data_IF_600674737467
#
_entry.id   IF_600674737467
#
_cell.length_a   1.000
_cell.length_b   1.000
_cell.length_c   1.000
_cell.angle_alpha   90.00
_cell.angle_beta   90.00
_cell.angle_gamma   90.00
#
_symmetry.space_group_name_H-M   'P 1'
#
loop_
_entity.id
_entity.type
_entity.pdbx_description
1 polymer ?
#
# COMPACT_ATOMS: atom_id res chain seq x y z
N UNK A 1 -4.80 -5.23 7.00
CA UNK A 1 -6.67 -5.41 7.52
C UNK A 1 -6.64 -6.74 7.45
N UNK A 2 -7.96 -7.39 8.73
CA UNK A 2 -8.35 -8.29 9.41
C UNK A 2 -9.35 -8.58 8.55
N UNK A 3 -10.32 -7.48 8.24
CA UNK A 3 -11.37 -7.82 7.22
C UNK A 3 -11.90 -7.09 6.73
N UNK A 4 -13.07 -7.52 5.75
CA UNK A 4 -13.24 -6.73 4.67
C UNK A 4 -14.08 -5.05 5.04
N UNK A 5 -14.65 -4.83 6.05
CA UNK A 5 -14.60 -3.80 6.66
C UNK A 5 -13.87 -2.44 6.85
N UNK A 6 -12.50 -3.15 6.83
CA UNK A 6 -11.38 -1.90 6.49
C UNK A 6 -11.05 -1.76 5.56
N UNK A 7 -11.51 -2.07 4.31
CA UNK A 7 -11.26 -2.18 3.05
C UNK A 7 -11.52 -0.72 2.67
N UNK A 8 -12.67 -0.04 2.62
CA UNK A 8 -13.17 1.13 2.08
C UNK A 8 -12.45 2.76 3.08
N UNK A 9 -12.17 2.18 4.18
CA UNK A 9 -11.32 3.19 5.15
C UNK A 9 -9.86 3.03 4.71
N UNK A 10 -9.33 2.65 4.16
CA UNK A 10 -8.15 2.11 3.82
C UNK A 10 -7.82 2.99 2.65
N UNK A 11 -9.07 2.64 1.62
CA UNK A 11 -8.93 3.16 0.34
C UNK A 11 -9.19 4.79 0.06
N UNK A 12 -9.52 5.19 1.32
CA UNK A 12 -10.42 6.46 1.08
C UNK A 12 -9.20 7.45 2.01
N UNK A 13 -8.57 6.57 2.98
CA UNK A 13 -7.42 7.45 3.47
C UNK A 13 -5.66 7.70 2.51
N UNK A 14 -5.64 6.52 2.00
CA UNK A 14 -5.09 6.40 0.40
C UNK A 14 -5.26 7.79 -0.38
N UNK A 15 -6.24 7.34 -0.85
CA UNK A 15 -6.86 8.42 -1.99
C UNK A 15 -6.63 9.90 -1.44
N UNK A 16 -7.19 10.01 0.11
CA UNK A 16 -6.71 11.52 0.37
C UNK A 16 -5.09 11.92 0.55
N UNK A 17 -4.33 10.84 0.90
CA UNK A 17 -3.20 11.39 0.90
C UNK A 17 -2.56 11.42 -0.20
N UNK A 18 -2.71 11.00 -1.16
CA UNK A 18 -2.83 11.22 -2.85
C UNK A 18 -3.23 12.58 -2.95
N UNK A 19 -3.91 13.07 -2.28
CA UNK A 19 -5.04 14.38 -2.97
C UNK A 19 -6.08 14.20 -4.34
N UNK A 20 -5.86 12.96 -4.05
CA UNK A 20 -7.42 12.56 -5.26
C UNK A 20 -9.05 12.40 -5.02
N UNK A 21 -9.74 12.98 -5.38
CA UNK A 21 -10.93 13.02 -5.15
C UNK A 21 -11.57 11.80 -5.52
N UNK A 22 -12.79 11.24 -5.30
CA UNK A 22 -13.45 10.07 -6.23
C UNK A 22 -13.64 10.45 -7.58
N UNK A 23 -13.92 11.92 -8.09
CA UNK A 23 -14.01 11.72 -9.37
C UNK A 23 -12.56 11.79 -10.11
N UNK A 24 -11.52 11.95 -9.50
CA UNK A 24 -10.18 11.72 -10.29
C UNK A 24 -9.82 10.26 -10.28
N UNK A 25 -10.35 9.05 -9.85
CA UNK A 25 -10.35 7.72 -9.81
C UNK A 25 -10.49 7.45 -11.43
N UNK A 26 -11.69 8.24 -11.89
CA UNK A 26 -12.03 7.54 -12.74
C UNK A 26 -10.79 7.94 -14.05
N UNK A 27 -10.12 8.56 -13.78
CA UNK A 27 -8.78 8.97 -14.94
C UNK A 27 -7.78 8.11 -14.44
N UNK A 28 -7.75 7.83 -13.29
CA UNK A 28 -6.54 6.96 -12.80
C UNK A 28 -7.00 5.55 -12.98
N UNK A 29 -7.98 4.96 -13.09
CA UNK A 29 -8.37 3.62 -13.04
C UNK A 29 -9.54 2.85 -14.11
N UNK A 30 -9.75 4.35 -14.91
CA UNK A 30 -11.40 3.70 -16.00
C UNK A 30 -12.25 3.64 -15.20
N UNK A 31 -12.11 3.45 -13.70
CA UNK A 31 -13.62 3.09 -12.98
C UNK A 31 -14.64 4.24 -12.87
N UNK A 32 -15.78 4.41 -13.18
CA UNK A 32 -16.99 5.46 -13.10
C UNK A 32 -17.08 5.79 -11.79
N UNK A 33 -17.00 7.37 -11.53
CA UNK A 33 -17.29 7.29 -9.66
C UNK A 33 -18.54 6.72 -9.25
N UNK A 34 -19.01 6.07 -9.43
CA UNK A 34 -20.30 5.52 -8.91
C UNK A 34 -20.02 4.16 -8.39
N UNK A 35 -19.25 3.91 -9.50
CA UNK A 35 -18.80 2.04 -9.31
C UNK A 35 -17.62 2.55 -8.18
N UNK A 36 -16.62 3.04 -7.98
CA UNK A 36 -15.40 3.61 -6.46
C UNK A 36 -16.46 3.79 -5.48
N UNK A 37 -17.40 4.25 -5.59
CA UNK A 37 -18.25 4.91 -4.34
C UNK A 37 -18.58 4.39 -3.90
N UNK A 38 -19.69 3.10 -4.41
CA UNK A 38 -19.56 2.02 -3.78
C UNK A 38 -18.49 1.13 -2.89
N UNK A 39 -17.41 1.40 -3.64
CA UNK A 39 -16.58 0.41 -2.59
C UNK A 39 -16.18 0.93 -1.24
N UNK A 40 -15.75 2.27 -1.86
CA UNK A 40 -15.62 3.08 -0.34
C UNK A 40 -17.09 3.13 0.58
N UNK A 41 -18.04 2.65 0.17
CA UNK A 41 -19.35 2.91 1.05
C UNK A 41 -19.20 1.47 1.88
N UNK A 42 -18.61 0.50 1.37
CA UNK A 42 -18.40 -0.78 1.82
C UNK A 42 -18.94 -2.26 0.69
N UNK A 43 -18.86 -1.80 -0.01
CA UNK A 43 -18.78 -2.73 -1.17
C UNK A 43 -18.19 -3.78 -1.14
N UNK A 44 -18.26 -5.08 -1.61
CA UNK A 44 -17.27 -5.78 -1.97
C UNK A 44 -16.87 -6.34 -3.54
N UNK A 45 -15.48 -5.52 -3.76
CA UNK A 45 -15.22 -5.07 -5.43
C UNK A 45 -14.70 -6.82 -5.51
N UNK A 46 -14.76 -7.33 -6.90
CA UNK A 46 -13.66 -8.51 -7.61
C UNK A 46 -12.19 -7.92 -7.33
N UNK A 47 -11.66 -9.32 -6.98
CA UNK A 47 -10.03 -9.20 -6.57
C UNK A 47 -9.44 -8.25 -8.17
N UNK A 48 -9.57 -8.60 -9.31
CA UNK A 48 -9.46 -7.96 -10.57
C UNK A 48 -9.73 -6.23 -10.58
N UNK A 49 -10.76 -5.96 -9.66
CA UNK A 49 -11.45 -4.75 -9.48
C UNK A 49 -10.14 -3.83 -9.00
N UNK A 50 -10.48 -4.60 -7.32
CA UNK A 50 -9.44 -4.37 -6.43
C UNK A 50 -7.90 -3.96 -6.84
N UNK A 51 -7.32 -4.68 -7.54
CA UNK A 51 -5.83 -5.21 -8.17
C UNK A 51 -5.73 -3.58 -8.70
N UNK A 52 -6.70 -3.25 -9.47
CA UNK A 52 -6.67 -1.95 -10.29
C UNK A 52 -6.61 -0.76 -9.88
N UNK A 53 -7.27 -0.84 -8.21
CA UNK A 53 -7.74 0.22 -7.66
C UNK A 53 -6.17 0.59 -7.02
N UNK A 54 -5.78 -0.32 -6.64
CA UNK A 54 -4.31 -0.21 -5.87
C UNK A 54 -2.78 0.26 -6.55
N UNK A 55 -2.83 -0.03 -7.76
CA UNK A 55 -2.28 -0.07 -8.98
C UNK A 55 -2.60 1.87 -9.04
N UNK A 56 -3.63 2.09 -9.39
CA UNK A 56 -3.90 3.99 -9.54
C UNK A 56 -3.13 4.11 -8.38
N UNK A 57 -3.83 3.88 -7.08
CA UNK A 57 -3.04 4.61 -5.74
C UNK A 57 -1.62 4.32 -5.16
N UNK A 58 -0.72 3.45 -6.29
CA UNK A 58 0.41 3.38 -6.05
C UNK A 58 0.61 2.49 -4.88
N UNK A 59 -0.19 1.37 -4.39
CA UNK A 59 -0.26 0.37 -3.91
C UNK A 59 -0.15 -1.09 -4.31
N UNK A 60 0.70 -1.36 -3.54
CA UNK A 60 0.64 -2.92 -4.07
C UNK A 60 0.01 -4.00 -2.98
N UNK A 61 -0.68 -5.05 -3.15
CA UNK A 61 -1.14 -6.04 -2.43
C UNK A 61 -0.12 -7.13 -1.96
N UNK A 62 0.13 -7.52 -0.46
CA UNK A 62 1.26 -8.40 -0.15
C UNK A 62 0.63 -9.27 0.84
N UNK A 63 0.67 -10.31 1.07
CA UNK A 63 -0.16 -11.67 1.56
C UNK A 63 1.08 -11.91 2.80
N UNK A 64 0.89 -11.09 4.34
CA UNK A 64 1.67 -11.81 5.27
C UNK A 64 1.12 -12.71 5.92
N UNK A 65 2.44 -13.54 6.40
CA UNK A 65 1.55 -14.85 6.99
C UNK A 65 1.25 -13.97 8.83
N UNK A 66 0.19 -14.52 9.35
CA UNK A 66 -0.11 -14.03 10.44
C UNK A 66 1.23 -13.33 11.41
N UNK A 67 1.46 -14.68 11.85
CA UNK A 67 3.03 -14.25 12.66
C UNK A 67 3.62 -13.35 12.47
N UNK A 68 3.92 -12.86 11.47
CA UNK A 68 4.74 -11.51 10.74
C UNK A 68 4.00 -10.09 10.60
N UNK A 69 2.75 -10.24 11.02
CA UNK A 69 1.78 -9.20 10.59
C UNK A 69 2.33 -7.96 11.67
N UNK A 70 3.06 -8.16 12.74
CA UNK A 70 3.65 -7.25 13.63
C UNK A 70 4.62 -6.27 13.25
N UNK A 71 5.69 -7.05 12.75
CA UNK A 71 6.62 -6.99 12.02
C UNK A 71 6.71 -6.27 10.90
N UNK A 72 5.92 -6.17 10.00
CA UNK A 72 5.66 -6.01 8.69
C UNK A 72 4.64 -4.20 9.22
N UNK A 73 3.80 -4.19 10.14
CA UNK A 73 3.54 -2.78 10.55
C UNK A 73 4.40 -2.14 10.95
N UNK A 74 5.40 -2.37 12.26
CA UNK A 74 6.44 -1.46 12.46
C UNK A 74 7.61 -1.12 11.53
N UNK A 75 7.82 -2.11 10.46
CA UNK A 75 8.87 -1.05 9.49
C UNK A 75 7.99 -0.89 8.44
N UNK A 76 6.64 -0.78 8.59
CA UNK A 76 5.90 0.34 7.62
C UNK A 76 5.56 1.95 8.35
N UNK A 77 5.44 1.57 9.81
CA UNK A 77 5.58 3.08 10.79
C UNK A 77 6.76 4.12 10.33
N UNK A 78 7.88 3.16 9.72
CA UNK A 78 8.81 4.13 9.54
C UNK A 78 9.00 4.67 8.72
N UNK A 79 9.37 6.29 8.59
CA UNK A 79 9.37 7.03 6.96
C UNK A 79 10.19 6.03 5.92
N UNK A 80 10.19 6.17 5.10
CA UNK A 80 10.39 5.41 3.94
C UNK A 80 11.67 6.07 3.45
N UNK A 81 12.03 7.34 3.81
CA UNK A 81 13.00 8.34 3.19
C UNK A 81 13.90 7.70 4.65
N UNK A 82 13.77 7.44 6.06
CA UNK A 82 14.27 7.09 7.20
C UNK A 82 15.27 5.79 6.38
N UNK A 83 14.69 5.14 5.93
CA UNK A 83 14.86 3.85 5.97
C UNK A 83 16.11 3.71 4.87
N UNK A 84 15.72 4.26 3.95
CA UNK A 84 16.59 4.33 2.85
C UNK A 84 18.21 5.44 3.02
N UNK A 85 17.79 6.18 4.17
CA UNK A 85 19.02 6.72 4.54
C UNK A 85 20.05 5.67 5.43
N UNK A 86 19.37 4.65 6.51
CA UNK A 86 19.46 4.08 7.43
C UNK A 86 20.79 2.72 6.71
N UNK A 87 19.71 2.36 4.83
CA UNK A 87 20.16 1.35 4.00
C UNK A 87 21.96 2.16 3.23
N UNK A 88 21.38 3.27 2.92
CA UNK A 88 22.96 4.27 2.47
C UNK A 88 24.01 3.98 3.75
N UNK A 89 23.88 3.65 5.27
CA UNK A 89 25.02 4.32 5.55
C UNK A 89 26.11 3.35 5.22
N UNK A 90 27.13 3.50 5.74
CA UNK A 90 28.54 3.12 5.21
C UNK A 90 28.50 1.38 6.33
N UNK A 91 28.00 1.70 7.33
CA UNK A 91 28.02 0.16 7.80
C UNK A 91 27.17 -0.85 7.39
N UNK A 92 25.69 -0.59 7.03
CA UNK A 92 25.08 -1.13 5.96
C UNK A 92 25.70 -1.89 4.95
N UNK A 93 26.65 -1.00 4.27
CA UNK A 93 27.09 -1.24 3.10
C UNK A 93 28.37 -2.31 3.29
N UNK A 94 29.20 -2.33 4.55
CA UNK A 94 30.18 -3.03 4.73
C UNK A 94 29.67 -4.69 5.10
N UNK A 95 28.18 -4.73 5.76
CA UNK A 95 27.18 -5.59 5.85
C UNK A 95 26.83 -6.60 4.25
N UNK A 96 26.58 -5.45 3.56
CA UNK A 96 25.94 -5.88 1.98
C UNK A 96 27.24 -6.78 1.65
N UNK A 97 28.73 -6.08 1.64
CA UNK A 97 29.48 -6.73 0.71
C UNK A 97 30.10 -7.64 1.10
N UNK A 98 30.18 -7.97 2.65
CA UNK A 98 30.31 -9.49 3.51
C UNK A 98 29.11 -10.39 3.02
N UNK A 99 28.02 -10.53 2.54
CA UNK A 99 27.56 -11.34 2.01
C UNK A 99 27.32 -11.84 0.43
N UNK A 100 28.56 -10.75 -0.29
CA UNK A 100 28.66 -10.78 -1.86
C UNK A 100 29.69 -11.54 -1.71
N UNK A 101 30.61 -11.40 -0.64
CA UNK A 101 32.18 -11.75 -0.97
C UNK A 101 32.34 -13.64 -0.34
N UNK A 102 31.32 -14.16 0.16
CA UNK A 102 31.18 -15.53 0.84
C UNK A 102 30.18 -15.96 -0.37
#
# INVERSE_FOLDING_TARGET
MKSLNQLPELLKKRRLELDLNQKDMLMKIGMSQQQYQRIESGGDPRLSTLLRILEGMDLEMMLVPRKRVLEVQELLSVPAEKTRLEELQPDNWQDLLRDLED
#
